data_IF_742275140471
#
_entry.id   IF_742275140471
#
_cell.length_a   1.000
_cell.length_b   1.000
_cell.length_c   1.000
_cell.angle_alpha   90.00
_cell.angle_beta   90.00
_cell.angle_gamma   90.00
#
_symmetry.space_group_name_H-M   'P 1'
#
loop_
_entity.id
_entity.type
_entity.pdbx_description
1 polymer ?
#
# COMPACT_ATOMS: atom_id res chain seq x y z
N UNK A 1 -3.32 -23.73 -1.85
CA UNK A 1 -3.01 -23.30 -3.08
C UNK A 1 -2.43 -21.87 -2.70
N UNK A 2 -0.90 -21.80 -3.18
CA UNK A 2 -0.40 -20.27 -2.51
C UNK A 2 -1.46 -19.56 -3.46
N UNK A 3 -2.23 -18.61 -3.68
CA UNK A 3 -2.41 -17.08 -4.09
C UNK A 3 -1.13 -16.67 -3.88
N UNK A 4 -0.14 -15.94 -5.16
CA UNK A 4 0.86 -15.23 -4.76
C UNK A 4 0.21 -13.92 -4.36
N UNK A 5 0.75 -13.31 -3.21
CA UNK A 5 0.95 -12.38 -2.71
C UNK A 5 0.87 -11.20 -3.68
N UNK A 6 -0.32 -10.48 -4.12
CA UNK A 6 -0.14 -9.98 -5.49
C UNK A 6 -0.13 -8.37 -5.00
N UNK A 7 -0.80 -8.51 -3.70
CA UNK A 7 -1.43 -6.49 -3.04
C UNK A 7 -0.06 -6.38 -2.49
N UNK A 8 0.28 -5.43 -2.90
CA UNK A 8 1.80 -4.75 -1.31
C UNK A 8 1.14 -3.86 -1.09
N UNK A 9 1.34 -3.48 0.47
CA UNK A 9 1.10 -1.78 0.66
C UNK A 9 2.31 -1.22 1.31
N UNK A 10 3.22 -0.42 0.92
CA UNK A 10 4.07 0.36 1.40
C UNK A 10 3.80 1.66 2.21
N UNK A 11 4.29 1.48 3.52
CA UNK A 11 4.10 3.29 4.27
C UNK A 11 5.78 3.58 4.03
N UNK A 12 6.12 4.73 3.81
CA UNK A 12 6.81 5.16 4.07
C UNK A 12 6.99 6.66 4.64
N UNK A 13 7.68 7.37 5.65
CA UNK A 13 7.69 8.54 6.05
C UNK A 13 8.87 8.65 6.19
N UNK A 14 9.17 10.51 6.34
CA UNK A 14 10.23 11.21 6.04
C UNK A 14 11.41 10.43 4.91
N UNK A 15 11.02 10.16 3.66
CA UNK A 15 11.32 9.43 3.08
C UNK A 15 12.25 7.46 2.56
N UNK A 16 11.64 7.13 3.70
CA UNK A 16 11.96 5.88 4.40
C UNK A 16 10.83 4.89 4.32
N UNK A 17 11.29 3.63 3.77
CA UNK A 17 10.08 3.03 4.06
C UNK A 17 9.82 1.86 5.94
N UNK A 18 8.84 2.60 6.08
CA UNK A 18 8.40 2.31 7.84
C UNK A 18 8.21 0.97 7.83
N UNK A 19 7.20 0.83 6.86
CA UNK A 19 6.16 -1.10 7.11
C UNK A 19 6.01 -1.19 5.39
N UNK A 20 6.15 -2.52 5.46
CA UNK A 20 5.76 -2.55 4.01
C UNK A 20 4.76 -4.47 4.18
N UNK A 21 3.83 -4.68 3.56
CA UNK A 21 2.88 -5.48 4.00
C UNK A 21 2.64 -6.48 2.95
N UNK A 22 2.33 -7.29 2.67
CA UNK A 22 1.29 -8.02 1.29
C UNK A 22 0.18 -9.03 1.67
N UNK A 23 -0.69 -8.47 0.61
CA UNK A 23 -1.78 -9.01 0.44
C UNK A 23 -2.21 -10.56 -0.46
N UNK A 24 -2.96 -11.21 -0.09
CA UNK A 24 -3.14 -12.11 -1.49
C UNK A 24 -4.16 -11.65 -2.20
N UNK A 25 -5.33 -10.86 -1.84
CA UNK A 25 -6.48 -9.96 -1.96
C UNK A 25 -6.61 -8.61 -2.15
N UNK A 26 -6.93 -8.10 -3.25
CA UNK A 26 -7.44 -6.89 -3.32
C UNK A 26 -7.95 -5.84 -2.57
N UNK A 27 -9.62 -6.43 -2.24
CA UNK A 27 -10.10 -6.15 -1.23
C UNK A 27 -9.53 -5.90 0.14
N UNK A 28 -8.82 -7.08 0.52
CA UNK A 28 -8.41 -6.72 2.29
C UNK A 28 -6.74 -5.51 1.86
N UNK A 29 -6.26 -5.91 1.04
CA UNK A 29 -5.43 -4.96 0.64
C UNK A 29 -6.09 -3.28 0.52
N UNK A 30 -7.36 -2.89 0.45
CA UNK A 30 -7.55 -1.82 0.11
C UNK A 30 -8.07 -1.69 1.38
N UNK A 31 -8.97 -2.29 2.08
CA UNK A 31 -8.77 -2.44 3.42
C UNK A 31 -8.10 -1.71 4.52
N UNK A 32 -6.88 -2.65 4.63
CA UNK A 32 -5.68 -3.06 4.94
C UNK A 32 -5.18 -0.76 5.16
N UNK A 33 -4.91 0.06 3.68
CA UNK A 33 -4.90 0.58 2.99
C UNK A 33 -5.51 1.69 3.56
N UNK A 34 -6.39 1.90 3.91
CA UNK A 34 -7.74 2.71 4.68
C UNK A 34 -7.39 3.00 6.37
N UNK A 35 -7.26 1.57 6.53
CA UNK A 35 -6.90 1.53 8.12
C UNK A 35 -5.56 1.66 8.37
N UNK A 36 -4.24 2.01 7.24
CA UNK A 36 -3.65 2.48 7.70
C UNK A 36 -3.44 3.98 7.51
N UNK A 37 -4.26 4.54 6.44
CA UNK A 37 -4.67 6.03 6.21
C UNK A 37 -5.26 6.48 7.88
N UNK A 38 -6.00 5.76 8.92
CA UNK A 38 -6.67 6.32 10.03
C UNK A 38 -5.56 6.41 11.17
N UNK A 39 -4.39 5.17 11.04
CA UNK A 39 -3.94 5.20 11.93
C UNK A 39 -2.53 5.96 11.82
N UNK A 40 -2.08 5.94 10.68
CA UNK A 40 -1.32 6.95 9.98
C UNK A 40 -0.94 8.27 9.53
N UNK A 41 -1.89 8.73 9.44
CA UNK A 41 -2.46 10.30 8.92
C UNK A 41 -2.28 11.39 10.00
N UNK A 42 -1.58 11.00 11.08
CA UNK A 42 -1.48 11.94 12.27
C UNK A 42 0.28 11.84 12.12
N UNK A 43 0.92 10.86 11.00
CA UNK A 43 2.44 10.90 11.21
C UNK A 43 3.16 11.84 10.08
N UNK A 44 3.77 12.69 10.00
CA UNK A 44 4.67 13.74 9.55
C UNK A 44 5.04 13.01 7.94
N UNK A 45 4.88 13.35 7.16
CA UNK A 45 5.21 12.81 5.95
C UNK A 45 4.96 11.39 5.43
N UNK A 46 3.88 11.14 5.88
CA UNK A 46 3.38 9.38 5.70
C UNK A 46 2.72 9.61 3.98
N UNK A 47 3.58 8.43 3.43
CA UNK A 47 2.88 8.32 2.62
C UNK A 47 2.81 6.76 2.30
N UNK A 48 0.80 6.06 1.60
CA UNK A 48 0.98 5.02 2.03
C UNK A 48 0.55 4.85 0.18
N UNK A 49 1.25 3.77 -0.33
CA UNK A 49 1.10 2.90 -1.86
C UNK A 49 0.37 1.45 -1.50
N UNK A 50 -0.50 1.58 -2.15
CA UNK A 50 -0.97 0.02 -2.47
C UNK A 50 -0.88 0.09 -4.06
N UNK A 51 0.20 -1.09 -3.92
CA UNK A 51 0.55 -1.56 -5.82
C UNK A 51 0.09 -2.88 -5.51
N UNK A 52 0.01 -3.39 -7.34
CA UNK A 52 -0.45 -5.02 -7.45
C UNK A 52 0.80 -5.38 -8.22
N UNK A 53 1.12 -6.75 -8.28
CA UNK A 53 2.20 -7.49 -8.65
C UNK A 53 1.43 -8.37 -9.60
N UNK A 54 1.46 -7.83 -11.00
CA UNK A 54 1.20 -8.71 -11.87
C UNK A 54 1.29 -10.47 -11.97
N UNK A 55 1.32 -10.88 -12.34
CA UNK A 55 2.02 -12.50 -12.94
C UNK A 55 3.10 -12.63 -13.56
N UNK A 56 3.28 -11.41 -14.64
CA UNK A 56 4.68 -10.72 -15.12
C UNK A 56 5.60 -10.26 -14.23
N UNK A 57 5.19 -10.28 -13.38
CA UNK A 57 6.62 -9.77 -11.77
C UNK A 57 6.16 -8.25 -11.65
N UNK A 58 5.63 -7.49 -13.10
CA UNK A 58 5.32 -5.94 -12.81
C UNK A 58 4.84 -5.26 -11.75
N UNK A 59 4.89 -4.23 -11.34
CA UNK A 59 4.51 -4.00 -9.63
C UNK A 59 3.48 -2.34 -10.37
N UNK A 60 2.21 -2.62 -10.30
CA UNK A 60 1.34 -1.45 -10.73
C UNK A 60 0.86 -0.59 -9.57
N UNK A 61 1.21 0.90 -9.13
CA UNK A 61 0.27 1.32 -8.02
C UNK A 61 -1.30 1.68 -8.49
N UNK A 62 -1.49 0.98 -7.69
CA UNK A 62 -3.44 0.97 -7.60
C UNK A 62 -3.68 2.11 -7.17
N UNK A 63 -3.29 2.59 -5.93
CA UNK A 63 -3.83 3.87 -4.71
C UNK A 63 -2.53 4.31 -3.92
N UNK A 64 -2.42 5.43 -3.82
CA UNK A 64 -1.76 6.05 -3.41
C UNK A 64 -2.54 7.08 -1.92
N UNK A 65 -1.80 7.37 -0.93
CA UNK A 65 -1.91 8.36 0.09
C UNK A 65 -0.83 9.17 0.65
N UNK A 66 -1.18 10.30 1.00
CA UNK A 66 -1.70 11.20 0.33
C UNK A 66 -1.98 11.50 -1.08
N UNK A 67 -3.68 11.27 -1.61
CA UNK A 67 -3.73 11.28 -3.00
C UNK A 67 -3.28 12.86 -3.48
N UNK A 68 -2.44 12.80 -4.41
CA UNK A 68 -2.24 14.46 -4.82
C UNK A 68 -2.88 14.64 -5.79
N UNK A 69 -4.52 15.26 -5.07
CA UNK A 69 -5.52 15.92 -5.70
C UNK A 69 -5.71 17.20 -4.92
N UNK A 70 -4.92 18.56 -5.46
CA UNK A 70 -4.72 19.68 -4.84
C UNK A 70 -6.29 20.01 -5.39
#
# INVERSE_FOLDING_TARGET
>A
MDDPEHYRLTLTSDGAVVMQDWWPDRATGEQAFLSWIGSYSAVADARIVLTERGDDGEERVLQRWPSDEA
#
